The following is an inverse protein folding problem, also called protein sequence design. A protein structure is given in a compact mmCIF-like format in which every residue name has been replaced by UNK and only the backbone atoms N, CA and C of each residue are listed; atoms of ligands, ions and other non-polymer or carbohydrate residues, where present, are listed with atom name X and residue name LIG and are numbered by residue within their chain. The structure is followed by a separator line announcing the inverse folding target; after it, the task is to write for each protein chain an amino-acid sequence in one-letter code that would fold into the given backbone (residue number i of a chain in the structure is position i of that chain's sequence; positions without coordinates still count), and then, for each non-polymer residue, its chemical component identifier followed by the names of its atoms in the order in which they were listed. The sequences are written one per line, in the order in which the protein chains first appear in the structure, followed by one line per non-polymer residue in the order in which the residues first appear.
data_IF_077310066494
#
_entry.id   IF_077310066494
#
_cell.length_a   1.000
_cell.length_b   1.000
_cell.length_c   1.000
_cell.angle_alpha   90.00
_cell.angle_beta   90.00
_cell.angle_gamma   90.00
#
_symmetry.space_group_name_H-M   'P 1'
#
loop_
_entity.id
_entity.type
_entity.pdbx_description
1 polymer ?
#
# COMPACT_ATOMS: atom_id res chain seq x y z
N UNK A 1 -26.19 -10.19 9.45
CA UNK A 1 -25.53 -8.90 8.65
C UNK A 1 -25.85 -7.69 9.66
N UNK A 2 -24.35 -7.04 9.24
CA UNK A 2 -24.32 -5.87 9.87
C UNK A 2 -24.59 -5.02 9.01
N UNK A 3 -24.98 -3.93 9.80
CA UNK A 3 -25.84 -2.36 9.23
C UNK A 3 -24.21 -2.08 8.73
N UNK A 4 -24.19 -1.23 7.22
CA UNK A 4 -22.74 -0.94 6.31
C UNK A 4 -22.38 0.49 7.14
N UNK A 5 -23.50 0.82 8.48
CA UNK A 5 -23.02 2.28 9.20
C UNK A 5 -22.21 2.18 10.19
N UNK A 6 -22.19 0.99 10.90
CA UNK A 6 -21.78 0.06 11.87
C UNK A 6 -20.05 0.67 11.72
N UNK A 7 -19.34 0.36 12.70
CA UNK A 7 -17.53 0.43 13.12
C UNK A 7 -17.33 -0.80 12.20
N UNK A 8 -16.25 -0.99 11.79
CA UNK A 8 -15.95 -1.53 11.08
C UNK A 8 -14.56 -2.00 11.97
N UNK A 9 -13.48 -0.79 11.92
CA UNK A 9 -12.46 -0.61 12.75
C UNK A 9 -12.56 0.45 13.51
N UNK A 10 -11.16 0.38 14.66
CA UNK A 10 -11.04 1.69 15.41
C UNK A 10 -9.32 1.71 15.59
N UNK A 11 -8.72 2.94 14.46
CA UNK A 11 -7.29 2.68 14.94
C UNK A 11 -6.68 4.47 15.41
N UNK A 12 -5.99 3.98 16.34
CA UNK A 12 -5.43 5.57 17.16
C UNK A 12 -4.11 6.04 16.43
N UNK A 13 -4.38 7.40 16.20
CA UNK A 13 -3.80 8.31 15.80
C UNK A 13 -2.99 9.24 17.10
N UNK A 14 -1.96 10.11 16.73
CA UNK A 14 -1.19 10.58 17.34
C UNK A 14 -1.65 12.08 17.27
N UNK A 15 -3.01 12.44 18.32
CA UNK A 15 -3.51 13.57 18.14
C UNK A 15 -2.70 14.63 18.59
N UNK A 16 -2.73 16.07 18.06
CA UNK A 16 -2.53 17.44 18.29
C UNK A 16 -2.04 18.02 19.18
N UNK A 17 -2.85 17.09 20.31
CA UNK A 17 -2.48 17.55 21.70
C UNK A 17 -1.72 16.77 22.38
N UNK A 18 -1.05 15.87 22.10
CA UNK A 18 -0.43 14.53 22.68
C UNK A 18 -1.19 13.65 23.01
N UNK A 19 -2.57 13.34 22.90
CA UNK A 19 -3.46 12.03 23.87
C UNK A 19 -3.75 11.37 22.62
N UNK A 20 -3.87 10.20 22.40
CA UNK A 20 -4.09 9.20 20.92
C UNK A 20 -5.19 9.47 20.82
N UNK A 21 -5.68 9.67 19.78
CA UNK A 21 -7.68 9.74 19.21
C UNK A 21 -7.77 8.34 18.44
N UNK A 22 -8.93 7.80 18.68
CA UNK A 22 -9.88 6.68 18.00
C UNK A 22 -10.20 7.09 16.74
N UNK A 23 -9.65 6.88 15.83
CA UNK A 23 -10.35 7.22 14.67
C UNK A 23 -11.47 5.65 14.06
N UNK A 24 -12.80 6.12 14.15
CA UNK A 24 -13.80 5.28 14.04
C UNK A 24 -14.58 4.66 12.65
N UNK A 25 -13.68 4.19 11.96
CA UNK A 25 -13.96 3.77 10.34
C UNK A 25 -15.67 2.69 10.41
N UNK A 26 -16.25 3.18 9.23
CA UNK A 26 -17.78 2.29 9.24
C UNK A 26 -17.20 1.15 8.16
N UNK A 27 -18.43 0.31 8.36
CA UNK A 27 -17.87 -1.04 7.30
C UNK A 27 -18.09 -0.41 5.84
N UNK A 28 -19.45 0.42 5.45
CA UNK A 28 -19.45 1.19 4.27
C UNK A 28 -17.89 1.82 3.80
N UNK A 29 -16.99 2.69 4.53
CA UNK A 29 -16.39 3.45 4.39
C UNK A 29 -14.88 2.29 3.97
N UNK A 30 -15.07 1.89 5.19
CA UNK A 30 -13.85 0.43 4.28
C UNK A 30 -13.89 -0.03 3.40
N UNK A 31 -14.74 -0.66 2.93
CA UNK A 31 -15.56 -1.72 2.29
C UNK A 31 -15.03 -0.64 0.42
N UNK A 32 -15.66 0.50 0.58
CA UNK A 32 -15.70 1.72 -0.31
C UNK A 32 -14.04 1.95 -1.12
N UNK A 33 -13.20 1.94 0.28
CA UNK A 33 -11.43 1.87 -0.30
C UNK A 33 -11.61 0.54 -1.03
N UNK A 34 -10.97 -0.52 -0.38
CA UNK A 34 -11.21 -1.91 -0.89
C UNK A 34 -11.56 -2.80 -2.09
N UNK A 35 -13.08 -1.91 -2.21
CA UNK A 35 -13.98 -2.24 -3.57
C UNK A 35 -12.95 -1.06 -4.88
N UNK A 36 -12.95 -0.07 -4.79
CA UNK A 36 -12.03 0.45 -5.82
C UNK A 36 -10.68 0.30 -6.06
N UNK A 37 -9.82 -0.11 -4.89
CA UNK A 37 -8.58 -0.39 -5.31
C UNK A 37 -8.70 -1.39 -6.18
N UNK A 38 -9.38 -2.38 -5.41
CA UNK A 38 -9.42 -3.88 -5.78
C UNK A 38 -9.71 -3.96 -7.60
N UNK A 39 -10.57 -2.65 -7.89
CA UNK A 39 -11.31 -2.60 -9.14
C UNK A 39 -9.97 -2.32 -10.10
N UNK A 40 -9.53 -0.91 -9.37
CA UNK A 40 -8.80 0.55 -10.33
C UNK A 40 -7.54 -1.22 -10.77
N UNK A 41 -6.71 -1.63 -10.23
CA UNK A 41 -5.92 -2.82 -9.74
C UNK A 41 -5.66 -3.81 -10.31
N UNK A 42 -6.88 -4.61 -10.71
CA UNK A 42 -7.48 -5.73 -11.21
C UNK A 42 -6.79 -6.96 -10.10
N UNK A 43 -7.07 -6.66 -8.96
CA UNK A 43 -6.96 -7.20 -7.72
C UNK A 43 -7.83 -8.63 -7.34
N UNK A 44 -7.23 -9.48 -7.53
CA UNK A 44 -8.02 -10.96 -7.92
C UNK A 44 -7.28 -12.43 -7.03
N UNK A 45 -7.89 -13.27 -7.49
CA UNK A 45 -7.75 -14.68 -6.76
C UNK A 45 -6.49 -15.42 -7.15
N UNK A 46 -5.28 -14.78 -7.66
CA UNK A 46 -3.96 -14.88 -8.29
C UNK A 46 -2.93 -13.66 -7.20
N UNK A 47 -3.76 -13.25 -6.75
CA UNK A 47 -2.66 -11.68 -6.25
C UNK A 47 -2.72 -12.50 -4.84
N UNK A 48 -1.07 -12.03 -3.95
CA UNK A 48 -0.83 -12.61 -3.28
C UNK A 48 0.32 -11.18 -2.45
N UNK A 49 -0.11 -10.40 -1.18
CA UNK A 49 0.19 -9.41 -0.42
C UNK A 49 1.20 -9.65 0.51
N UNK A 50 2.34 -9.07 0.55
CA UNK A 50 3.11 -9.30 1.78
C UNK A 50 2.60 -8.15 2.59
N UNK A 51 2.08 -9.02 3.88
CA UNK A 51 1.88 -8.31 5.52
C UNK A 51 2.93 -7.71 5.77
N UNK A 52 3.09 -6.59 5.74
CA UNK A 52 4.27 -5.62 6.31
C UNK A 52 3.77 -4.78 7.06
N UNK A 53 2.42 -4.50 6.96
CA UNK A 53 2.19 -3.32 7.68
C UNK A 53 1.06 -3.98 9.48
N UNK A 54 1.87 -2.77 10.03
CA UNK A 54 1.30 -3.36 11.38
C UNK A 54 -0.09 -3.30 11.99
N UNK A 55 -1.17 -3.98 12.61
CA UNK A 55 -2.33 -3.82 12.85
C UNK A 55 -2.19 -2.82 13.27
N UNK A 56 -1.96 -1.83 14.22
CA UNK A 56 -2.46 -0.62 14.27
C UNK A 56 -2.22 0.43 13.36
N UNK A 57 -2.10 -0.20 12.41
CA UNK A 57 -1.65 1.02 10.71
C UNK A 57 -2.79 0.62 10.12
N UNK A 58 -3.34 1.38 9.52
CA UNK A 58 -4.60 1.22 8.54
C UNK A 58 -4.61 0.39 7.20
N UNK A 59 -2.94 0.53 6.71
CA UNK A 59 -2.69 -0.13 5.39
C UNK A 59 -3.00 -1.33 5.76
N UNK A 60 -2.96 -1.96 6.96
CA UNK A 60 -3.34 -3.41 6.98
C UNK A 60 -4.16 -3.80 7.10
N UNK A 61 -5.38 -2.73 7.09
CA UNK A 61 -7.22 -3.28 6.58
C UNK A 61 -6.82 -3.59 5.42
N UNK A 62 -6.51 -2.92 4.56
CA UNK A 62 -6.30 -3.09 2.94
C UNK A 62 -5.69 -4.36 2.64
N UNK A 63 -4.27 -4.50 3.44
CA UNK A 63 -3.98 -5.89 2.85
C UNK A 63 -4.79 -7.15 3.94
N UNK A 64 -5.27 -7.06 4.71
CA UNK A 64 -6.21 -8.48 5.26
C UNK A 64 -7.74 -8.40 4.06
N UNK A 65 -8.42 -6.76 4.78
CA UNK A 65 -9.60 -7.26 3.91
C UNK A 65 -9.69 -7.32 2.38
N UNK A 66 -9.07 -6.54 1.79
CA UNK A 66 -8.70 -5.84 0.28
C UNK A 66 -8.90 -7.05 0.00
N UNK A 67 -7.69 -7.58 0.33
CA UNK A 67 -6.90 -8.73 -0.68
C UNK A 67 -7.50 -10.14 -0.57
N UNK A 68 -7.89 -9.96 0.73
CA UNK A 68 -8.98 -11.62 0.86
C UNK A 68 -10.07 -11.59 0.24
N UNK A 69 -10.98 -9.99 0.50
CA UNK A 69 -12.17 -9.93 -0.18
C UNK A 69 -12.01 -10.36 -1.82
N UNK A 70 -11.19 -10.00 -2.62
CA UNK A 70 -10.80 -9.89 -3.96
C UNK A 70 -10.38 -11.56 -4.02
N UNK A 71 -10.57 -13.07 -3.31
CA UNK A 71 -9.73 -13.92 -3.11
C UNK A 71 -8.16 -14.27 -3.47
N UNK A 72 -7.72 -13.19 -3.34
CA UNK A 72 -6.23 -13.17 -3.06
C UNK A 72 -5.77 -13.78 -1.58
N UNK A 73 -4.62 -13.64 -1.46
CA UNK A 73 -4.07 -14.49 -0.57
C UNK A 73 -3.30 -13.47 0.72
N UNK A 74 -2.41 -13.28 1.90
CA UNK A 74 -1.63 -12.73 2.47
C UNK A 74 -0.31 -14.00 3.19
N UNK A 75 0.47 -13.19 2.45
CA UNK A 75 1.90 -13.85 3.01
C UNK A 75 2.46 -13.14 4.32
N UNK A 76 2.31 -13.92 5.73
CA UNK A 76 2.68 -13.33 6.63
C UNK A 76 4.21 -13.16 6.75
N UNK A 77 4.54 -11.91 7.22
CA UNK A 77 5.87 -11.68 7.89
C UNK A 77 6.00 -11.81 9.55
N UNK A 78 7.07 -12.61 9.97
CA UNK A 78 6.92 -12.61 11.15
C UNK A 78 7.89 -11.71 11.68
N UNK A 79 7.54 -11.68 13.08
CA UNK A 79 7.81 -10.01 14.16
C UNK A 79 9.37 -9.64 13.72
N UNK A 80 10.14 -10.54 13.62
CA UNK A 80 11.87 -10.33 13.45
C UNK A 80 12.17 -10.34 12.01
N UNK A 81 11.17 -10.34 10.76
CA UNK A 81 11.34 -10.01 9.64
C UNK A 81 11.06 -8.96 8.91
N UNK A 82 10.17 -8.15 9.99
CA UNK A 82 9.46 -6.74 9.62
C UNK A 82 10.20 -5.56 9.28
N UNK A 83 12.05 -5.87 9.60
CA UNK A 83 13.05 -4.89 8.45
C UNK A 83 13.88 -5.18 8.50
N UNK A 84 13.26 -6.73 7.97
CA UNK A 84 14.79 -7.75 6.86
C UNK A 84 14.53 -7.07 5.79
N UNK A 85 14.67 -6.93 4.76
CA UNK A 85 14.67 -6.94 2.83
C UNK A 85 15.07 -8.63 2.62
N UNK A 86 15.94 -9.20 2.68
CA UNK A 86 16.54 -10.04 2.80
C UNK A 86 15.59 -11.43 2.46
N UNK A 87 14.63 -11.27 3.97
CA UNK A 87 13.17 -12.63 4.56
C UNK A 87 12.71 -11.63 3.69
N UNK A 88 12.27 -10.59 3.18
CA UNK A 88 10.88 -9.89 2.03
C UNK A 88 11.51 -11.10 0.78
N UNK A 89 12.79 -10.43 0.45
CA UNK A 89 13.08 -11.10 -1.25
C UNK A 89 12.89 -12.48 -1.09
N UNK A 90 12.99 -12.90 -0.46
CA UNK A 90 12.77 -14.58 0.11
C UNK A 90 11.33 -15.06 -0.10
N UNK A 91 10.36 -14.65 0.76
CA UNK A 91 8.91 -14.46 1.06
C UNK A 91 8.24 -14.11 -0.45
N UNK A 92 8.48 -13.05 -1.03
CA UNK A 92 8.30 -12.98 -2.46
C UNK A 92 8.66 -13.90 -3.08
N UNK A 93 9.87 -14.33 -3.26
CA UNK A 93 10.05 -15.25 -4.25
C UNK A 93 9.51 -17.09 -4.11
N UNK A 94 9.79 -16.80 -3.01
CA UNK A 94 8.77 -18.37 -2.18
C UNK A 94 7.36 -18.62 -2.11
N UNK A 95 6.33 -17.19 -1.96
CA UNK A 95 5.02 -17.33 -2.29
C UNK A 95 4.46 -16.54 -3.29
N UNK A 96 5.68 -15.92 -4.49
CA UNK A 96 4.84 -15.77 -5.45
C UNK A 96 4.24 -14.16 -4.95
N UNK A 97 4.51 -13.42 -4.08
CA UNK A 97 3.89 -12.09 -3.95
C UNK A 97 4.15 -11.69 -5.40
N UNK A 98 2.38 -10.85 -5.42
CA UNK A 98 2.44 -9.69 -6.37
C UNK A 98 1.80 -8.36 -6.32
N UNK A 99 1.65 -8.55 -4.57
CA UNK A 99 1.44 -6.78 -4.21
C UNK A 99 2.23 -6.28 -3.55
N UNK A 100 2.65 -5.18 -3.26
CA UNK A 100 3.65 -4.36 -2.34
C UNK A 100 2.73 -3.79 -1.73
N UNK A 101 2.31 -3.21 -0.41
CA UNK A 101 1.28 -1.84 0.31
C UNK A 101 2.60 -1.90 1.42
N UNK A 102 3.25 -0.73 1.52
CA UNK A 102 3.25 0.06 2.61
C UNK A 102 4.41 1.27 2.41
N UNK A 103 4.83 1.89 3.49
CA UNK A 103 5.37 3.15 3.53
C UNK A 103 6.55 3.36 2.83
N UNK A 104 7.31 3.97 1.92
CA UNK A 104 7.83 4.17 1.11
C UNK A 104 9.38 3.92 1.38
N UNK A 105 9.85 3.83 2.74
CA UNK A 105 11.11 3.56 3.29
C UNK A 105 11.25 2.11 3.38
N UNK A 106 9.87 1.82 3.44
CA UNK A 106 10.28 0.04 3.51
C UNK A 106 10.72 -0.72 2.28
N UNK A 107 9.89 0.21 1.05
CA UNK A 107 10.14 0.10 -0.32
C UNK A 107 11.27 0.36 -0.80
N UNK A 108 12.22 1.36 -0.32
CA UNK A 108 13.39 1.84 -0.67
C UNK A 108 14.54 0.44 0.04
N UNK A 109 14.07 0.42 1.17
CA UNK A 109 14.80 -0.45 1.56
C UNK A 109 15.21 -1.99 1.06
N UNK A 110 13.63 -2.69 0.51
CA UNK A 110 13.76 -3.92 -0.51
C UNK A 110 14.59 -3.37 -1.85
N UNK A 111 14.56 -2.03 -2.84
CA UNK A 111 15.05 -2.09 -3.88
C UNK A 111 16.49 -2.17 -3.28
N UNK A 112 17.04 -1.49 -2.75
CA UNK A 112 18.64 -1.04 -2.02
C UNK A 112 19.19 -2.24 -2.20
N UNK A 113 18.31 -2.99 -1.27
CA UNK A 113 19.25 -4.82 -0.99
C UNK A 113 18.74 -5.63 -2.46
N UNK A 114 17.91 -5.58 -3.33
CA UNK A 114 17.73 -5.66 -4.48
C UNK A 114 18.76 -5.54 -5.53
N UNK A 115 18.85 -4.14 -5.57
CA UNK A 115 20.30 -3.72 -6.28
C UNK A 115 21.51 -4.27 -5.90
N UNK A 116 21.55 -4.65 -4.41
CA UNK A 116 23.09 -4.69 -4.13
C UNK A 116 23.44 -6.65 -3.95
N UNK A 117 22.20 -7.60 -4.72
CA UNK A 117 22.35 -8.66 -4.46
C UNK A 117 21.99 -9.20 -6.28
N UNK A 118 22.67 -9.94 -6.91
CA UNK A 118 21.70 -10.08 -8.41
C UNK A 118 20.89 -11.04 -8.29
N UNK A 119 20.62 -11.79 -7.66
CA UNK A 119 19.46 -13.25 -7.35
C UNK A 119 18.02 -12.55 -6.36
N UNK A 120 18.21 -11.65 -6.20
CA UNK A 120 17.23 -11.36 -5.00
C UNK A 120 15.85 -9.95 -6.03
N UNK A 121 15.52 -10.40 -7.07
CA UNK A 121 15.06 -9.61 -7.91
C UNK A 121 13.23 -9.82 -7.19
N UNK A 122 12.53 -8.65 -6.90
CA UNK A 122 11.29 -8.56 -7.10
C UNK A 122 10.40 -8.73 -7.81
N UNK A 123 10.76 -9.19 -9.04
CA UNK A 123 10.06 -9.54 -10.44
C UNK A 123 8.87 -10.18 -10.33
N UNK A 124 7.94 -10.93 -9.30
CA UNK A 124 6.48 -10.76 -9.13
C UNK A 124 5.96 -9.89 -8.77
N UNK A 125 6.60 -8.73 -7.92
CA UNK A 125 5.53 -7.56 -7.87
C UNK A 125 5.14 -6.93 -8.85
N UNK A 126 3.87 -7.18 -9.13
CA UNK A 126 3.22 -6.60 -10.20
C UNK A 126 2.73 -5.10 -10.40
N UNK A 127 2.74 -4.81 -8.61
CA UNK A 127 1.41 -3.83 -8.19
C UNK A 127 2.54 -3.31 -6.81
N UNK A 128 3.24 -2.14 -6.94
CA UNK A 128 3.32 -1.51 -5.72
C UNK A 128 2.75 -0.38 -5.46
N UNK A 129 2.17 0.00 -4.14
CA UNK A 129 0.97 1.00 -3.20
C UNK A 129 2.25 1.35 -2.60
N UNK A 130 2.69 3.17 -2.51
CA UNK A 130 3.21 3.44 -1.18
C UNK A 130 2.26 4.52 -1.08
N UNK A 131 2.83 4.54 0.41
CA UNK A 131 1.52 5.90 0.90
C UNK A 131 2.44 6.06 2.07
N UNK A 132 1.81 7.10 2.71
CA UNK A 132 1.73 7.38 4.29
C UNK A 132 3.29 8.50 4.73
N UNK A 133 4.14 8.52 3.55
CA UNK A 133 5.29 10.00 3.65
C UNK A 133 5.29 10.18 2.02
N UNK A 134 6.44 11.08 2.03
CA UNK A 134 6.90 11.68 0.94
C UNK A 134 7.62 10.07 0.19
N UNK A 135 7.41 10.26 -1.17
CA UNK A 135 7.74 9.19 -2.22
C UNK A 135 8.97 9.82 -3.04
N UNK A 136 9.90 8.82 -2.90
CA UNK A 136 11.21 9.18 -3.83
C UNK A 136 11.00 9.51 -4.90
N UNK A 137 11.18 10.11 -6.10
CA UNK A 137 11.48 10.48 -7.03
C UNK A 137 12.05 9.35 -8.21
N UNK A 138 12.79 8.99 -7.34
CA UNK A 138 13.58 8.11 -7.95
C UNK A 138 13.37 6.40 -7.91
N UNK A 139 12.37 6.16 -6.67
CA UNK A 139 11.78 4.70 -6.59
C UNK A 139 10.87 4.24 -7.51
N UNK A 140 10.02 4.88 -8.87
CA UNK A 140 9.61 4.21 -9.61
C UNK A 140 10.48 3.86 -10.95
N UNK A 141 11.74 4.40 -11.26
CA UNK A 141 12.35 4.11 -12.25
C UNK A 141 13.33 3.06 -11.76
N UNK A 142 13.74 2.59 -10.05
CA UNK A 142 14.70 1.74 -9.37
C UNK A 142 13.40 0.66 -9.27
N UNK A 143 12.39 0.73 -9.40
CA UNK A 143 11.64 -0.61 -9.50
C UNK A 143 10.97 -0.88 -10.83
N UNK A 144 11.18 -0.19 -11.99
CA UNK A 144 11.20 -0.78 -13.01
C UNK A 144 12.11 -1.09 -13.87
N UNK A 145 13.47 -1.19 -13.16
CA UNK A 145 14.67 -2.21 -13.62
C UNK A 145 14.81 -3.39 -13.35
N UNK A 146 13.78 -3.77 -12.28
CA UNK A 146 13.57 -4.88 -11.78
C UNK A 146 12.03 -5.63 -13.01
N UNK A 147 11.50 -5.13 -12.90
CA UNK A 147 10.02 -5.39 -13.29
C UNK A 147 9.05 -4.01 -14.28
N UNK A 148 10.13 -3.91 -15.73
CA UNK A 148 9.53 -2.86 -16.54
C UNK A 148 7.82 -2.43 -16.76
N UNK A 149 6.85 -3.58 -16.66
CA UNK A 149 5.35 -3.79 -16.43
C UNK A 149 4.73 -3.37 -15.49
N UNK A 150 5.73 -3.02 -14.24
CA UNK A 150 5.02 -3.02 -12.98
C UNK A 150 4.44 -2.06 -12.72
N UNK A 151 3.40 -1.80 -12.22
CA UNK A 151 2.31 -1.00 -11.63
C UNK A 151 3.19 0.08 -10.80
N UNK A 152 3.52 1.36 -10.18
CA UNK A 152 3.76 2.63 -9.36
C UNK A 152 2.39 3.05 -9.15
N UNK A 153 2.01 2.94 -7.75
CA UNK A 153 0.61 3.57 -7.41
C UNK A 153 1.37 4.08 -6.22
N UNK A 154 1.50 5.33 -6.04
CA UNK A 154 1.56 6.59 -5.32
C UNK A 154 -0.10 6.61 -4.78
N UNK A 155 0.02 6.72 -3.42
CA UNK A 155 -1.42 6.81 -2.71
C UNK A 155 -1.28 7.76 -1.25
N UNK A 156 -2.53 8.32 -1.09
CA UNK A 156 -2.29 8.88 0.28
C UNK A 156 -4.00 9.13 0.75
N UNK A 157 -3.25 9.97 1.63
CA UNK A 157 -5.30 10.09 2.37
C UNK A 157 -4.86 9.61 3.97
N UNK A 158 -5.75 10.51 4.91
CA UNK A 158 -5.62 10.71 6.02
C UNK A 158 -6.18 9.19 6.87
N UNK A 159 -6.11 9.02 7.97
CA UNK A 159 -6.93 7.60 8.60
C UNK A 159 -8.32 7.91 9.03
N UNK A 160 -8.81 9.14 8.93
CA UNK A 160 -10.20 9.57 8.92
C UNK A 160 -10.82 9.65 7.56
N UNK A 161 -9.98 9.18 6.93
CA UNK A 161 -10.66 9.00 5.42
C UNK A 161 -10.66 7.90 4.72
N UNK A 162 -10.54 6.88 5.87
CA UNK A 162 -10.43 5.12 5.48
C UNK A 162 -9.52 4.42 4.49
N UNK A 163 -8.17 4.52 4.99
CA UNK A 163 -7.00 4.10 4.56
C UNK A 163 -6.27 5.04 3.52
N UNK A 164 -7.18 5.06 2.24
CA UNK A 164 -6.51 6.07 0.87
C UNK A 164 -7.98 6.83 0.79
N UNK A 165 -7.44 8.43 0.08
CA UNK A 165 -8.62 9.02 -0.60
C UNK A 165 -8.01 9.27 -2.02
N UNK A 166 -7.18 8.85 -2.26
CA UNK A 166 -6.43 9.30 -3.31
C UNK A 166 -5.56 8.27 -3.73
N UNK A 167 -5.14 8.39 -4.90
CA UNK A 167 -4.30 7.46 -6.38
C UNK A 167 -3.90 8.06 -7.49
N UNK A 168 -2.40 7.70 -7.69
CA UNK A 168 -1.82 7.78 -8.72
C UNK A 168 -1.31 7.19 -9.40
N UNK A 169 -1.30 6.46 -10.86
CA UNK A 169 -0.66 5.44 -11.25
C UNK A 169 0.79 6.00 -11.84
N UNK A 170 2.02 6.04 -11.21
CA UNK A 170 3.17 6.63 -11.76
C UNK A 170 3.99 6.16 -13.35
N UNK A 171 3.47 6.21 -14.46
CA UNK A 171 4.24 5.81 -15.62
C UNK A 171 5.67 6.46 -15.24
N UNK A 172 5.80 7.68 -15.30
CA UNK A 172 7.44 8.54 -15.61
C UNK A 172 7.57 9.46 -14.54
N UNK A 173 8.65 9.69 -14.42
CA UNK A 173 9.21 11.27 -13.32
C UNK A 173 9.61 12.26 -14.15
N UNK A 174 9.03 12.78 -14.54
CA UNK A 174 9.51 14.07 -15.57
C UNK A 174 10.36 14.94 -14.55
N UNK A 175 11.56 15.36 -15.26
CA UNK A 175 12.29 16.05 -14.54
C UNK A 175 12.49 17.49 -13.56
N UNK A 176 11.09 18.15 -14.38
CA UNK A 176 10.70 19.41 -13.30
C UNK A 176 10.11 18.76 -12.29
N UNK A 177 9.64 17.90 -12.14
CA UNK A 177 8.70 17.27 -10.89
C UNK A 177 9.59 17.46 -9.57
N UNK A 178 8.96 18.28 -8.15
CA UNK A 178 9.81 18.29 -6.67
C UNK A 178 9.27 17.26 -6.41
N UNK A 179 7.99 16.45 -6.15
CA UNK A 179 7.50 15.53 -5.56
C UNK A 179 6.57 14.59 -6.41
N UNK A 180 6.22 13.38 -6.00
CA UNK A 180 5.11 13.01 -6.74
C UNK A 180 4.28 13.57 -6.54
N UNK A 181 2.82 13.26 -7.81
CA UNK A 181 1.80 14.43 -7.61
C UNK A 181 0.60 13.25 -6.61
N UNK A 182 0.10 14.51 -5.84
CA UNK A 182 -0.53 13.30 -4.90
C UNK A 182 -2.21 12.78 -5.49
N UNK A 183 -2.23 12.74 -6.83
CA UNK A 183 -2.98 11.90 -7.25
C UNK A 183 -4.63 13.20 -7.71
N UNK A 184 -5.28 11.68 -7.75
CA UNK A 184 -6.90 11.68 -8.24
C UNK A 184 -7.45 10.76 -6.86
N UNK A 185 -8.99 11.42 -6.33
CA UNK A 185 -9.88 11.07 -5.55
C UNK A 185 -10.37 9.70 -6.09
N UNK A 186 -10.50 8.67 -4.86
CA UNK A 186 -11.09 7.59 -5.09
C UNK A 186 -12.71 7.87 -5.37
N UNK A 187 -13.01 7.05 -5.40
CA UNK A 187 -14.39 6.48 -5.54
C UNK A 187 -15.71 6.94 -5.01
N UNK A 188 -16.30 7.75 -4.85
CA UNK A 188 -17.21 8.23 -3.77
C UNK A 188 -16.45 9.61 -2.82
N UNK A 189 -15.20 9.88 -3.55
CA UNK A 189 -14.48 11.04 -2.30
C UNK A 189 -14.53 12.00 -3.57
N UNK A 190 -14.23 13.13 -3.00
CA UNK A 190 -14.10 14.38 -3.46
C UNK A 190 -13.16 15.52 -2.66
N UNK A 191 -12.06 15.54 -3.76
CA UNK A 191 -10.73 17.00 -3.16
C UNK A 191 -11.74 18.39 -3.72
N UNK A 192 -11.18 19.32 -2.98
CA UNK A 192 -11.27 20.97 -3.14
C UNK A 192 -10.17 21.71 -2.94
N UNK A 193 -9.38 22.67 -3.68
CA UNK A 193 -8.04 23.56 -3.66
C UNK A 193 -9.31 24.16 -3.40
N UNK A 194 -8.31 24.78 -1.82
CA UNK A 194 -8.64 26.47 -1.20
C UNK A 194 -7.92 27.39 -1.38
#
# INVERSE_FOLDING_TARGET
VRAPTQPAYIIYTSGSTGTPKGVVISHRGALNTCCDINTRYQVGPHDRVLALSALHFDLSVYDIFGVLRAGGALVMVMENQRRDPHAWCELIQRHQVTLWNSVPALFDMLLTWCEGFADATPENLRAVMLSGDWIGLDLPARYRAFRPQGQFIAMGGATEASIWSNACEIHDVPAHWRSIPYGFPLTNQRYRVV
#
